data_IF_531407459346
#
_entry.id   IF_531407459346
#
_cell.length_a   1.000
_cell.length_b   1.000
_cell.length_c   1.000
_cell.angle_alpha   90.00
_cell.angle_beta   90.00
_cell.angle_gamma   90.00
#
_symmetry.space_group_name_H-M   'P 1'
#
loop_
_entity.id
_entity.type
_entity.pdbx_description
1 polymer ?
#
# COMPACT_ATOMS: atom_id res chain seq x y z
N UNK A 1 -18.32 -12.80 -24.70
CA UNK A 1 -16.56 -12.28 -23.83
C UNK A 1 -16.72 -11.04 -24.19
N UNK A 2 -18.09 -10.24 -23.86
CA UNK A 2 -18.30 -9.15 -23.13
C UNK A 2 -17.80 -8.50 -22.50
N UNK A 3 -16.96 -9.05 -21.30
CA UNK A 3 -15.85 -8.54 -20.40
C UNK A 3 -14.74 -8.25 -20.77
N UNK A 4 -14.15 -8.81 -22.02
CA UNK A 4 -12.59 -8.43 -22.69
C UNK A 4 -13.49 -7.55 -23.67
N UNK A 5 -14.42 -6.16 -23.84
CA UNK A 5 -14.35 -5.20 -24.82
C UNK A 5 -13.42 -4.24 -24.20
N UNK A 6 -12.62 -3.30 -24.47
CA UNK A 6 -11.69 -2.60 -24.26
C UNK A 6 -11.91 -1.28 -23.54
N UNK A 7 -13.37 -1.29 -23.37
CA UNK A 7 -13.93 -0.50 -22.36
C UNK A 7 -14.01 -0.74 -21.07
N UNK A 8 -14.37 -2.40 -20.36
CA UNK A 8 -14.83 -2.34 -19.40
C UNK A 8 -13.56 -2.85 -18.55
N UNK A 9 -12.11 -3.27 -19.90
CA UNK A 9 -10.98 -3.36 -19.46
C UNK A 9 -10.41 -2.04 -19.00
N UNK A 10 -10.75 -0.96 -19.42
CA UNK A 10 -10.01 0.18 -19.29
C UNK A 10 -11.27 0.44 -17.63
N UNK A 11 -11.50 0.19 -17.74
CA UNK A 11 -12.56 0.78 -16.43
C UNK A 11 -12.45 0.32 -15.16
N UNK A 12 -11.65 -0.88 -15.56
CA UNK A 12 -11.42 -1.85 -14.18
C UNK A 12 -10.10 -1.46 -13.88
N UNK A 13 -9.23 -1.56 -15.01
CA UNK A 13 -7.87 -0.91 -14.29
C UNK A 13 -7.37 0.55 -14.15
N UNK A 14 -8.46 1.40 -14.51
CA UNK A 14 -8.36 2.88 -13.91
C UNK A 14 -8.70 2.93 -12.46
N UNK A 15 -10.24 1.53 -11.95
CA UNK A 15 -10.60 1.29 -10.41
C UNK A 15 -9.33 0.84 -9.91
N UNK A 16 -8.96 -0.34 -10.22
CA UNK A 16 -7.80 -1.25 -9.20
C UNK A 16 -6.61 -0.17 -9.66
N UNK A 17 -6.32 1.18 -10.28
CA UNK A 17 -5.11 1.86 -10.13
C UNK A 17 -4.97 2.99 -9.02
N UNK A 18 -6.62 3.37 -9.23
CA UNK A 18 -6.76 4.42 -8.57
C UNK A 18 -6.93 3.69 -6.85
N UNK A 19 -7.45 2.75 -6.48
CA UNK A 19 -7.33 1.56 -4.98
C UNK A 19 -5.90 1.71 -4.75
N UNK A 20 -5.26 1.00 -5.60
CA UNK A 20 -4.19 1.24 -5.56
C UNK A 20 -3.11 2.22 -4.90
N UNK A 21 -3.71 3.34 -5.85
CA UNK A 21 -2.92 4.70 -5.48
C UNK A 21 -3.22 5.00 -3.92
N UNK A 22 -4.50 4.61 -3.62
CA UNK A 22 -5.15 5.78 -2.24
C UNK A 22 -4.34 4.18 -1.62
N UNK A 23 -4.55 2.66 -1.68
CA UNK A 23 -3.65 2.12 -0.56
C UNK A 23 -2.03 2.64 -0.20
N UNK A 24 -1.68 2.88 -1.47
CA UNK A 24 -0.16 3.74 -1.12
C UNK A 24 -0.37 4.61 -0.25
N UNK A 25 -0.90 5.79 -1.03
CA UNK A 25 -0.67 6.73 -0.22
C UNK A 25 -1.11 7.09 1.07
N UNK A 26 -2.08 6.03 1.80
CA UNK A 26 -2.62 6.04 3.00
C UNK A 26 -1.87 5.02 3.57
N UNK A 27 -0.78 4.28 3.45
CA UNK A 27 0.25 3.40 3.77
C UNK A 27 1.61 4.52 4.13
N UNK A 28 2.16 5.12 3.10
CA UNK A 28 2.65 6.08 3.30
C UNK A 28 2.88 6.90 4.52
N UNK A 29 1.29 7.87 4.26
CA UNK A 29 0.69 8.56 5.48
C UNK A 29 1.07 7.82 6.76
N UNK A 30 0.27 6.62 7.03
CA UNK A 30 0.61 5.84 8.23
C UNK A 30 1.79 5.67 8.69
N UNK A 31 2.78 5.28 8.03
CA UNK A 31 3.87 5.24 8.12
C UNK A 31 4.95 6.71 8.47
N UNK A 32 4.44 7.33 7.82
CA UNK A 32 4.84 8.60 8.69
C UNK A 32 4.51 9.22 9.84
N UNK A 33 3.37 9.51 10.03
CA UNK A 33 2.95 9.75 11.11
C UNK A 33 2.53 9.29 12.56
N UNK A 34 3.45 7.66 12.04
CA UNK A 34 3.41 6.58 13.61
C UNK A 34 4.33 6.68 13.73
N UNK A 35 4.94 6.86 15.11
CA UNK A 35 6.28 6.48 15.69
C UNK A 35 6.83 5.00 15.55
N UNK A 36 7.87 4.84 15.52
CA UNK A 36 8.47 3.37 14.54
C UNK A 36 9.81 3.73 15.74
N UNK A 37 9.98 2.36 16.55
CA UNK A 37 10.95 2.57 17.68
C UNK A 37 12.59 2.43 16.41
N UNK A 38 12.40 1.78 15.29
CA UNK A 38 13.95 1.90 14.92
C UNK A 38 13.85 2.40 12.94
N UNK A 39 14.24 3.64 13.20
CA UNK A 39 14.27 4.17 12.15
C UNK A 39 14.80 3.39 10.94
N UNK A 40 15.54 2.32 10.87
CA UNK A 40 16.11 1.23 9.66
C UNK A 40 14.60 1.00 9.42
N UNK A 41 13.80 0.37 10.32
CA UNK A 41 12.49 -0.47 10.16
C UNK A 41 11.51 0.28 9.72
N UNK A 42 11.25 1.87 9.99
CA UNK A 42 10.42 2.75 8.92
C UNK A 42 10.77 2.92 7.73
N UNK A 43 12.35 3.19 7.54
CA UNK A 43 12.49 3.15 6.32
C UNK A 43 12.35 1.80 5.52
N UNK A 44 12.82 0.76 6.01
CA UNK A 44 12.17 -0.40 5.17
C UNK A 44 11.02 -0.85 4.39
N UNK A 45 10.03 0.13 5.08
CA UNK A 45 8.59 -0.13 4.96
C UNK A 45 7.97 0.96 4.32
N UNK A 46 8.79 1.95 4.14
CA UNK A 46 8.75 3.71 3.33
C UNK A 46 9.07 2.66 1.85
N UNK A 47 10.10 2.41 1.86
CA UNK A 47 10.81 1.80 0.63
C UNK A 47 9.72 0.69 -0.24
N UNK A 48 9.52 -0.21 1.01
CA UNK A 48 8.69 -1.66 0.58
C UNK A 48 7.31 -1.12 -0.26
N UNK A 49 6.25 -0.02 0.45
CA UNK A 49 5.71 0.79 -0.17
C UNK A 49 5.60 1.39 -1.34
N UNK A 50 6.88 1.96 -1.58
CA UNK A 50 6.92 2.69 -2.61
C UNK A 50 7.33 1.95 -3.96
N UNK A 51 8.16 0.73 -4.01
CA UNK A 51 8.68 -0.65 -5.29
C UNK A 51 7.71 -1.71 -4.79
N UNK A 52 6.97 -1.60 -3.99
CA UNK A 52 5.61 -2.71 -4.03
C UNK A 52 4.20 -1.70 -4.12
N UNK A 53 3.51 -1.21 -4.77
CA UNK A 53 2.36 -0.11 -4.29
C UNK A 53 0.90 -0.97 -4.15
N UNK A 54 1.16 -2.19 -4.37
CA UNK A 54 0.20 -3.55 -4.37
C UNK A 54 0.76 -4.12 -3.20
N UNK A 55 1.78 -4.91 -3.14
CA UNK A 55 1.62 -5.86 -2.12
C UNK A 55 2.36 -4.78 -0.79
N UNK A 56 3.02 -3.96 -1.06
CA UNK A 56 3.71 -3.29 0.40
C UNK A 56 2.91 -2.83 1.46
N UNK A 57 1.69 -2.06 0.49
CA UNK A 57 0.36 -1.51 1.93
C UNK A 57 -0.55 -2.42 2.30
N UNK A 58 -0.52 -3.92 1.57
CA UNK A 58 -0.90 -4.94 2.10
C UNK A 58 -0.30 -5.46 3.54
N UNK A 59 0.47 -5.68 2.97
CA UNK A 59 1.24 -6.54 4.27
C UNK A 59 1.71 -5.54 5.24
N UNK A 60 1.84 -4.15 5.24
CA UNK A 60 1.85 -3.11 6.28
C UNK A 60 0.98 -3.24 6.85
N UNK A 61 -0.39 -3.44 6.24
CA UNK A 61 -1.72 -3.32 7.06
C UNK A 61 -2.25 -4.19 7.59
N UNK A 62 -1.64 -5.34 7.10
CA UNK A 62 -1.50 -6.62 7.79
C UNK A 62 -0.98 -6.82 8.97
N UNK A 63 0.30 -6.40 9.22
CA UNK A 63 0.78 -6.36 9.82
C UNK A 63 1.30 -4.94 10.91
N UNK A 64 0.94 -4.39 10.77
CA UNK A 64 0.62 -2.72 11.54
C UNK A 64 0.30 -2.83 13.35
N UNK A 65 -0.03 -3.58 13.58
CA UNK A 65 -0.80 -4.13 14.81
C UNK A 65 1.18 -4.47 15.41
N UNK A 66 1.49 -5.20 14.73
CA UNK A 66 2.76 -6.33 15.30
C UNK A 66 3.57 -5.31 15.58
N UNK A 67 3.85 -4.15 14.15
CA UNK A 67 5.07 -3.43 14.08
C UNK A 67 4.87 -1.90 15.14
N UNK A 68 3.75 -1.67 15.42
CA UNK A 68 3.23 -0.77 16.55
C UNK A 68 3.49 -1.23 18.01
N UNK A 69 2.77 -2.44 17.99
CA UNK A 69 2.98 -3.26 19.41
C UNK A 69 4.46 -3.72 19.57
N UNK A 70 5.57 -3.62 18.58
CA UNK A 70 6.69 -3.32 19.29
C UNK A 70 7.29 -2.37 19.74
N UNK A 71 6.38 -1.26 20.60
CA UNK A 71 6.30 -0.79 21.29
C UNK A 71 7.04 -0.85 22.78
#
# INVERSE_FOLDING_TARGET
>A
MEILTPEYGLIIWTVFSLVTFIAMTVGIYSILTNDFKDSKTKLAWLIGIILLPIVGPLVYFKNKRNIIRQQ
#
